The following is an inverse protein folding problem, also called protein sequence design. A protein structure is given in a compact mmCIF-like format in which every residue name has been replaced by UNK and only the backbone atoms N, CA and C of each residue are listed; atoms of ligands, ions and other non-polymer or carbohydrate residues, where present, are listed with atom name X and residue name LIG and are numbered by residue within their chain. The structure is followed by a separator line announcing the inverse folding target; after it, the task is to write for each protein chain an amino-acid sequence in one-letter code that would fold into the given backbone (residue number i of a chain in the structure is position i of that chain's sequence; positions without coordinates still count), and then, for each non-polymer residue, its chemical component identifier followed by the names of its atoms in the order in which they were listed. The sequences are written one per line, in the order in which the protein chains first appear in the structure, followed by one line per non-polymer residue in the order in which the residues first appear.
data_IF_174032980401
#
_entry.id   IF_174032980401
#
_cell.length_a   1.000
_cell.length_b   1.000
_cell.length_c   1.000
_cell.angle_alpha   90.00
_cell.angle_beta   90.00
_cell.angle_gamma   90.00
#
_symmetry.space_group_name_H-M   'P 1'
#
loop_
_entity.id
_entity.type
_entity.pdbx_description
1 polymer ?
#
# COMPACT_ATOMS: atom_id res chain seq x y z
N UNK A 1 33.43 2.51 -7.46
CA UNK A 1 32.40 1.52 -6.10
C UNK A 1 30.70 1.61 -6.60
N UNK A 2 30.45 0.87 -7.93
CA UNK A 2 28.93 0.78 -8.15
C UNK A 2 28.62 -1.17 -7.96
N UNK A 3 28.64 -1.45 -7.41
CA UNK A 3 28.80 -3.21 -7.46
C UNK A 3 27.99 -3.70 -5.93
N UNK A 4 27.77 -2.89 -5.17
CA UNK A 4 27.03 -3.08 -3.86
C UNK A 4 25.47 -3.30 -3.54
N UNK A 5 24.39 -2.29 -4.58
CA UNK A 5 23.67 -1.76 -4.56
C UNK A 5 22.67 -2.59 -5.25
N UNK A 6 22.66 -3.44 -6.03
CA UNK A 6 21.58 -4.64 -7.23
C UNK A 6 21.51 -5.78 -6.19
N UNK A 7 22.46 -6.55 -5.40
CA UNK A 7 22.56 -7.64 -4.36
C UNK A 7 21.12 -7.75 -3.83
N UNK A 8 20.97 -6.14 -3.32
CA UNK A 8 20.49 -5.92 -2.16
C UNK A 8 18.86 -5.69 -2.62
N UNK A 9 18.38 -5.72 -3.59
CA UNK A 9 17.10 -4.88 -4.36
C UNK A 9 15.94 -6.53 -4.66
N UNK A 10 16.72 -7.62 -5.07
CA UNK A 10 15.71 -8.16 -5.10
C UNK A 10 15.66 -9.32 -4.18
N UNK A 11 16.62 -9.51 -2.88
CA UNK A 11 16.01 -10.22 -1.72
C UNK A 11 15.07 -9.06 -1.01
N UNK A 12 15.03 -7.70 -0.85
CA UNK A 12 13.97 -7.20 -0.79
C UNK A 12 12.42 -6.75 -1.81
N UNK A 13 12.72 -7.43 -2.42
CA UNK A 13 11.19 -7.71 -3.58
C UNK A 13 10.53 -8.44 -2.98
N UNK A 14 11.38 -9.64 -2.95
CA UNK A 14 10.36 -10.76 -1.74
C UNK A 14 9.96 -10.64 -1.12
N UNK A 15 10.76 -9.78 -0.24
CA UNK A 15 10.05 -9.34 1.27
C UNK A 15 9.32 -8.40 1.16
N UNK A 16 9.29 -7.56 0.34
CA UNK A 16 7.95 -6.48 -0.14
C UNK A 16 6.77 -7.23 -0.42
N UNK A 17 6.94 -8.21 -0.96
CA UNK A 17 5.04 -9.35 -1.70
C UNK A 17 4.62 -9.82 0.08
N UNK A 18 5.57 -10.32 0.81
CA UNK A 18 5.30 -10.52 2.28
C UNK A 18 4.89 -9.83 3.07
N UNK A 19 5.65 -8.64 3.16
CA UNK A 19 5.61 -7.64 4.54
C UNK A 19 4.17 -6.70 3.38
N UNK A 20 3.79 -6.57 2.30
CA UNK A 20 2.63 -6.08 1.79
C UNK A 20 1.21 -6.85 2.53
N UNK A 21 1.32 -8.27 2.66
CA UNK A 21 0.29 -8.59 3.31
C UNK A 21 0.44 -8.50 4.94
N UNK A 22 1.13 -7.94 5.42
CA UNK A 22 1.48 -7.78 7.39
C UNK A 22 0.50 -5.93 7.53
N UNK A 23 0.81 -5.26 6.27
CA UNK A 23 0.04 -3.95 6.02
C UNK A 23 -1.41 -4.49 6.60
N UNK A 24 -1.94 -5.18 6.17
CA UNK A 24 -3.47 -5.65 6.35
C UNK A 24 -3.81 -6.32 7.97
N UNK A 25 -2.82 -6.75 8.65
CA UNK A 25 -2.78 -7.75 9.89
C UNK A 25 -2.59 -6.87 10.87
N UNK A 26 -2.67 -5.99 11.12
CA UNK A 26 -2.23 -4.79 12.17
C UNK A 26 -3.56 -4.86 12.47
N UNK A 27 -4.90 -5.01 13.25
CA UNK A 27 -5.73 -5.21 14.09
C UNK A 27 -5.66 -6.23 14.95
N UNK A 28 -5.23 -6.05 15.84
CA UNK A 28 -5.70 -7.27 17.03
C UNK A 28 -6.92 -7.15 17.61
N UNK A 29 -7.68 -7.57 17.46
CA UNK A 29 -9.03 -7.67 18.04
C UNK A 29 -9.36 -9.28 17.59
N UNK A 30 -9.07 -10.11 18.46
CA UNK A 30 -9.20 -11.66 18.51
C UNK A 30 -10.32 -11.98 19.79
N UNK A 31 -11.57 -11.37 18.67
CA UNK A 31 -12.90 -11.86 19.23
C UNK A 31 -13.78 -12.80 18.14
N UNK A 32 -13.38 -13.96 18.26
CA UNK A 32 -14.90 -14.59 16.96
C UNK A 32 -14.90 -14.66 15.59
N UNK A 33 -14.08 -14.79 14.62
CA UNK A 33 -13.87 -14.85 13.50
C UNK A 33 -15.03 -16.33 12.56
N UNK A 34 -16.01 -16.12 12.26
CA UNK A 34 -16.91 -17.31 11.64
C UNK A 34 -16.15 -17.42 10.26
N UNK A 35 -16.21 -18.26 9.65
CA UNK A 35 -16.13 -18.83 7.76
C UNK A 35 -16.36 -17.75 6.95
N UNK A 36 -17.23 -16.63 7.57
CA UNK A 36 -18.09 -15.51 7.03
C UNK A 36 -16.90 -13.99 6.98
N UNK A 37 -15.96 -13.94 7.65
CA UNK A 37 -14.98 -12.93 7.83
C UNK A 37 -13.84 -13.54 7.04
N UNK A 38 -13.61 -14.61 6.75
CA UNK A 38 -12.49 -14.94 5.79
C UNK A 38 -12.74 -14.31 3.98
N UNK A 39 -13.99 -14.69 3.83
CA UNK A 39 -14.60 -14.00 2.30
C UNK A 39 -14.24 -12.55 2.26
N UNK A 40 -14.43 -11.66 3.79
CA UNK A 40 -14.63 -10.15 3.50
C UNK A 40 -13.05 -9.88 3.68
N UNK A 41 -11.94 -10.84 4.57
CA UNK A 41 -10.57 -9.98 4.23
C UNK A 41 -10.31 -10.54 2.88
N UNK A 42 -10.68 -11.34 2.08
CA UNK A 42 -10.16 -11.26 0.45
C UNK A 42 -10.65 -10.35 -0.43
N UNK A 43 -11.94 -10.10 -0.17
CA UNK A 43 -12.76 -9.43 -0.73
C UNK A 43 -12.28 -7.56 -0.54
N UNK A 44 -11.33 -7.07 0.92
CA UNK A 44 -10.89 -6.41 1.45
C UNK A 44 -9.63 -5.84 0.59
N UNK A 45 -8.67 -6.97 0.45
CA UNK A 45 -7.34 -7.25 -0.09
C UNK A 45 -7.62 -6.84 -1.75
N UNK A 46 -8.74 -7.32 -2.40
CA UNK A 46 -9.08 -6.84 -3.86
C UNK A 46 -9.10 -5.89 -4.02
N UNK A 47 -10.53 -4.86 -3.15
CA UNK A 47 -10.50 -3.66 -3.21
C UNK A 47 -9.44 -2.41 -2.89
N UNK A 48 -8.69 -2.76 -1.79
CA UNK A 48 -7.31 -2.38 -1.65
C UNK A 48 -6.31 -2.17 -3.12
N UNK A 49 -6.14 -3.51 -3.16
CA UNK A 49 -5.03 -3.47 -4.78
C UNK A 49 -5.77 -2.92 -5.37
N UNK A 50 -7.17 -2.99 -6.30
CA UNK A 50 -7.59 -2.59 -7.23
C UNK A 50 -7.55 -0.45 -6.61
N UNK A 51 -7.86 0.29 -5.61
CA UNK A 51 -6.99 1.16 -5.36
C UNK A 51 -5.89 1.67 -5.19
N UNK A 52 -4.94 1.14 -5.03
CA UNK A 52 -3.56 1.36 -5.10
C UNK A 52 -2.93 1.26 -6.99
N UNK A 53 -4.17 0.19 -7.42
CA UNK A 53 -3.82 0.41 -9.06
C UNK A 53 -4.13 1.73 -9.51
N UNK A 54 -4.83 2.61 -9.05
CA UNK A 54 -5.60 3.94 -9.49
C UNK A 54 -4.57 4.85 -9.31
N UNK A 55 -3.65 4.65 -8.01
CA UNK A 55 -2.64 5.21 -7.70
C UNK A 55 -1.92 5.87 -9.10
N UNK A 56 -0.79 6.55 -9.22
CA UNK A 56 0.42 6.85 -10.13
C UNK A 56 1.09 6.23 -9.76
N UNK A 57 2.29 5.40 -10.35
CA UNK A 57 3.25 4.32 -9.96
C UNK A 57 4.37 5.02 -8.69
N UNK A 58 4.78 6.20 -8.83
CA UNK A 58 4.97 7.01 -7.98
C UNK A 58 4.80 7.64 -6.86
N UNK A 59 3.06 8.09 -6.55
CA UNK A 59 1.95 7.78 -5.81
C UNK A 59 2.72 6.64 -4.75
N UNK A 60 1.83 5.86 -5.47
CA UNK A 60 1.89 4.39 -4.85
C UNK A 60 3.35 3.81 -4.18
N UNK A 61 4.16 3.84 -5.02
CA UNK A 61 5.94 3.46 -5.00
C UNK A 61 5.91 4.21 -3.16
N UNK A 62 5.84 5.62 -3.64
CA UNK A 62 6.55 6.44 -2.36
C UNK A 62 5.48 5.96 -0.78
N UNK A 63 4.02 5.74 -1.27
CA UNK A 63 3.34 5.40 0.05
C UNK A 63 3.56 4.10 0.21
N UNK A 64 3.84 3.02 -0.37
CA UNK A 64 4.31 1.55 0.07
C UNK A 64 5.62 1.68 0.49
N UNK A 65 6.46 2.26 0.57
CA UNK A 65 7.89 2.26 1.03
C UNK A 65 7.84 3.42 2.43
N UNK A 66 6.86 4.61 2.55
CA UNK A 66 6.62 5.11 3.86
C UNK A 66 6.04 3.61 4.74
N UNK A 67 4.78 3.46 4.39
CA UNK A 67 4.37 2.61 4.78
C UNK A 67 4.94 1.23 5.36
N UNK A 68 5.95 0.99 4.71
CA UNK A 68 7.34 -0.15 4.81
C UNK A 68 8.25 0.13 6.35
N UNK A 69 7.76 1.93 6.48
CA UNK A 69 8.73 2.08 7.69
C UNK A 69 9.83 2.97 7.33
N UNK A 70 10.63 3.40 5.66
CA UNK A 70 11.25 3.97 5.47
C UNK A 70 10.86 5.20 5.96
N UNK A 71 12.24 6.14 6.10
CA UNK A 71 12.27 7.65 6.37
C UNK A 71 12.58 8.55 5.37
N UNK A 72 11.62 9.75 5.09
CA UNK A 72 11.77 10.46 4.20
C UNK A 72 13.00 10.54 3.16
N UNK A 73 14.15 10.28 3.62
CA UNK A 73 15.58 10.41 3.13
C UNK A 73 15.66 9.11 2.21
N UNK A 74 15.66 7.77 3.04
CA UNK A 74 15.36 6.26 2.03
C UNK A 74 14.07 6.70 1.00
N UNK A 75 13.30 6.87 0.91
CA UNK A 75 12.06 7.13 0.33
C UNK A 75 12.51 8.55 -0.87
N UNK A 76 13.07 9.26 -0.33
CA UNK A 76 13.76 10.09 -1.67
C UNK A 76 14.56 9.73 -2.30
N UNK A 77 15.83 8.84 -1.83
CA UNK A 77 16.69 8.43 -2.28
C UNK A 77 16.44 7.15 -3.53
N UNK A 78 15.64 6.14 -3.21
CA UNK A 78 14.64 4.96 -4.00
C UNK A 78 13.93 5.61 -5.06
N UNK A 79 13.27 6.76 -4.85
CA UNK A 79 11.93 6.97 -6.05
C UNK A 79 12.73 8.45 -6.68
N UNK A 80 13.73 8.91 -6.24
CA UNK A 80 14.57 10.12 -6.94
C UNK A 80 13.61 11.37 -6.59
N UNK A 81 12.73 11.03 -6.03
CA UNK A 81 11.81 12.55 -5.50
C UNK A 81 13.24 13.58 -4.94
N UNK A 82 12.83 14.71 -4.92
CA UNK A 82 13.58 15.73 -3.76
C UNK A 82 12.90 15.02 -2.08
N UNK A 83 13.59 15.52 -1.28
CA UNK A 83 13.08 15.42 -0.13
C UNK A 83 11.84 16.16 0.44
N UNK A 84 11.70 16.93 0.10
CA UNK A 84 10.79 18.29 0.47
C UNK A 84 9.65 17.84 -0.37
N UNK A 85 9.41 17.27 -1.29
CA UNK A 85 8.03 16.84 -2.25
C UNK A 85 7.35 15.36 -1.55
N UNK A 86 8.55 14.54 -0.66
CA UNK A 86 8.11 13.53 0.04
C UNK A 86 6.92 13.51 0.91
N UNK A 87 6.74 14.21 1.64
CA UNK A 87 5.67 15.01 2.23
C UNK A 87 4.04 15.09 1.73
N UNK A 88 4.12 16.27 0.30
CA UNK A 88 3.11 16.48 -0.23
C UNK A 88 2.84 15.29 -1.30
N UNK A 89 3.66 14.40 -1.72
CA UNK A 89 3.61 12.67 -2.57
C UNK A 89 3.03 12.14 -1.33
N UNK A 90 3.05 11.92 -0.31
CA UNK A 90 2.06 10.64 0.63
C UNK A 90 1.01 11.68 0.94
N UNK A 91 1.07 12.80 0.85
CA UNK A 91 -0.44 13.43 1.40
C UNK A 91 -1.08 13.12 0.13
N UNK A 92 -0.60 13.55 -1.03
CA UNK A 92 -1.45 13.23 -2.27
C UNK A 92 -2.05 11.85 -2.58
N UNK A 93 -0.93 11.01 -2.23
CA UNK A 93 -0.91 9.85 -2.89
C UNK A 93 -1.89 8.54 -1.55
N UNK A 94 -2.21 8.99 -0.21
CA UNK A 94 -3.19 8.41 0.62
C UNK A 94 -4.60 9.19 0.21
N UNK A 95 -4.87 10.85 0.50
CA UNK A 95 -5.63 11.07 -0.49
C UNK A 95 -6.76 10.21 -1.70
N UNK A 96 -5.73 10.32 -2.57
CA UNK A 96 -6.33 9.17 -3.72
C UNK A 96 -6.75 8.04 -3.39
N UNK A 97 -5.96 7.28 -2.58
CA UNK A 97 -6.07 5.85 -2.18
C UNK A 97 -7.65 6.06 -1.54
N UNK A 98 -7.79 6.86 -0.43
CA UNK A 98 -8.78 7.06 0.11
C UNK A 98 -10.16 6.91 -1.23
N UNK A 99 -9.89 8.43 -1.71
CA UNK A 99 -11.29 8.20 -2.89
C UNK A 99 -11.01 7.23 -3.82
N UNK A 100 -10.25 6.20 -4.08
CA UNK A 100 -9.88 5.76 -5.24
C UNK A 100 -10.76 3.85 -4.27
N UNK A 101 -10.70 4.07 -3.06
CA UNK A 101 -11.67 3.11 -2.07
C UNK A 101 -13.41 3.35 -2.08
N UNK A 102 -13.44 4.55 -1.70
CA UNK A 102 -15.07 5.07 -1.37
C UNK A 102 -15.58 4.84 -2.72
N UNK A 103 -15.11 5.23 -3.61
CA UNK A 103 -16.01 5.17 -4.85
C UNK A 103 -16.48 3.69 -5.09
N UNK A 104 -15.39 2.81 -4.47
CA UNK A 104 -15.75 1.21 -5.46
C UNK A 104 -16.45 0.61 -4.39
N UNK A 105 -16.80 1.10 -2.67
CA UNK A 105 -17.66 0.74 -1.94
C UNK A 105 -18.65 1.49 -2.19
N UNK A 106 -18.90 2.43 -2.60
CA UNK A 106 -20.26 3.43 -3.21
C UNK A 106 -21.11 2.15 -4.53
N UNK A 107 -19.87 1.85 -5.35
CA UNK A 107 -20.28 0.91 -6.35
C UNK A 107 -20.58 -0.72 -6.19
N UNK A 108 -19.98 -1.19 -5.34
CA UNK A 108 -20.49 -2.37 -4.87
C UNK A 108 -21.96 -2.87 -4.22
N UNK A 109 -22.15 -1.12 -3.16
CA UNK A 109 -23.78 -1.57 -2.56
C UNK A 109 -24.52 -1.10 -3.30
N UNK A 110 -24.49 -0.58 -4.81
CA UNK A 110 -25.87 -0.31 -5.12
C UNK A 110 -25.60 -1.55 -5.94
N UNK A 111 -24.83 -2.79 -6.29
CA UNK A 111 -25.37 -4.03 -6.78
C UNK A 111 -26.03 -4.71 -6.19
N UNK A 112 -25.69 -4.74 -4.76
CA UNK A 112 -26.46 -5.70 -3.88
C UNK A 112 -28.30 -5.30 -3.39
N UNK A 113 -28.42 -4.11 -4.03
CA UNK A 113 -29.97 -4.23 -3.61
C UNK A 113 -30.85 -4.58 -4.89
#
# INVERSE_FOLDING_TARGET
MVAANMARDEARRAARERRHLTLLKSEPDAVHSAPEDEMDADTQRTRVRAALEQLTPRDREALLLWDSGLSYDEIAAQTGLARGAIGTTLARARRRLIEAYDVREGDQHVARG
#
